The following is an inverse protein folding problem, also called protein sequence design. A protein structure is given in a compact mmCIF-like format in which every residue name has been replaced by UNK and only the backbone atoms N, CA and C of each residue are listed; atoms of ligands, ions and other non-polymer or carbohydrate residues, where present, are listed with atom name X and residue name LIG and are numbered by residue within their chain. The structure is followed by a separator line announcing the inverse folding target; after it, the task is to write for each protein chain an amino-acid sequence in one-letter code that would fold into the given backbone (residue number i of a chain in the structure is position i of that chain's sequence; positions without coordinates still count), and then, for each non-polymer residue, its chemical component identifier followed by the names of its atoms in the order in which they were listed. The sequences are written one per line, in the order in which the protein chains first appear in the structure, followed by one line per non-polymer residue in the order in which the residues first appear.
data_IF_888005394124
#
_entry.id   IF_888005394124
#
_cell.length_a   1.000
_cell.length_b   1.000
_cell.length_c   1.000
_cell.angle_alpha   90.00
_cell.angle_beta   90.00
_cell.angle_gamma   90.00
#
_symmetry.space_group_name_H-M   'P 1'
#
loop_
_entity.id
_entity.type
_entity.pdbx_description
1 polymer ?
#
# COMPACT_ATOMS: atom_id res chain seq x y z
N UNK A 1 -5.14 8.02 7.51
CA UNK A 1 -3.37 7.85 7.64
C UNK A 1 -3.17 6.39 6.13
N UNK A 2 -1.97 6.11 6.21
CA UNK A 2 -1.90 4.47 5.82
C UNK A 2 -0.68 4.45 5.91
N UNK A 3 -0.61 2.83 5.60
CA UNK A 3 0.88 1.87 5.53
C UNK A 3 0.73 0.93 4.21
N UNK A 4 1.77 0.98 3.51
CA UNK A 4 1.83 -0.17 2.32
C UNK A 4 3.20 -0.91 2.50
N UNK A 5 2.98 -2.31 1.94
CA UNK A 5 4.39 -3.16 2.45
C UNK A 5 4.61 -3.74 0.77
N UNK A 6 5.06 -3.87 0.57
CA UNK A 6 6.26 -4.80 -0.80
C UNK A 6 7.17 -5.86 -0.29
N UNK A 7 6.34 -6.93 -0.10
CA UNK A 7 7.06 -8.11 0.80
C UNK A 7 7.56 -9.55 -0.14
N UNK A 8 8.58 -9.82 -0.31
CA UNK A 8 9.18 -10.74 -0.96
C UNK A 8 9.62 -11.91 0.04
N UNK A 9 9.20 -13.36 0.00
CA UNK A 9 9.55 -14.36 1.06
C UNK A 9 9.22 -15.72 -0.06
N UNK A 10 10.36 -16.60 -0.40
CA UNK A 10 10.50 -17.68 -0.73
C UNK A 10 10.87 -17.37 -1.95
N UNK A 11 9.62 -18.02 -3.34
CA UNK A 11 9.49 -17.23 -4.71
C UNK A 11 8.20 -17.04 -4.83
N UNK A 12 7.57 -15.95 -3.55
CA UNK A 12 6.21 -15.55 -3.65
C UNK A 12 6.70 -14.20 -3.16
N UNK A 13 5.91 -13.50 -4.34
CA UNK A 13 5.53 -11.54 -3.77
C UNK A 13 4.43 -11.04 -3.46
N UNK A 14 4.33 -10.26 -2.24
CA UNK A 14 3.26 -10.04 -1.85
C UNK A 14 3.17 -8.54 -1.59
N UNK A 15 2.17 -7.78 -1.82
CA UNK A 15 1.72 -6.49 -1.66
C UNK A 15 0.62 -5.76 -0.83
N UNK A 16 0.77 -5.26 -0.29
CA UNK A 16 -0.69 -4.44 -0.16
C UNK A 16 -0.38 -3.49 1.39
N UNK A 17 -1.66 -3.10 1.86
CA UNK A 17 -2.17 -1.79 2.57
C UNK A 17 -2.49 -2.09 3.95
N UNK A 18 -2.64 -1.39 4.88
CA UNK A 18 -3.49 -0.66 5.55
C UNK A 18 -4.33 0.74 5.16
N UNK A 19 -5.73 0.92 4.96
CA UNK A 19 -6.45 2.10 4.71
C UNK A 19 -6.66 2.19 5.92
N UNK A 20 -6.45 3.29 6.26
CA UNK A 20 -7.25 4.03 7.56
C UNK A 20 -7.30 5.46 7.01
N UNK A 21 -8.76 5.55 7.68
CA UNK A 21 -9.53 6.43 7.28
C UNK A 21 -10.62 6.94 8.51
N UNK A 22 -11.24 8.10 8.35
CA UNK A 22 -12.40 8.38 9.56
C UNK A 22 -13.61 7.64 9.04
N UNK A 23 -13.91 7.63 8.01
CA UNK A 23 -15.15 7.22 7.23
C UNK A 23 -14.61 6.17 6.36
N UNK A 24 -15.67 4.88 5.93
CA UNK A 24 -15.59 4.22 4.65
C UNK A 24 -16.40 4.77 3.68
N UNK A 25 -15.60 4.74 2.44
CA UNK A 25 -15.97 4.88 1.09
C UNK A 25 -17.26 3.81 0.87
N UNK A 26 -17.33 2.87 0.73
CA UNK A 26 -17.99 1.08 0.24
C UNK A 26 -17.13 0.73 -0.21
N UNK A 27 -15.98 0.82 0.25
CA UNK A 27 -14.74 -0.43 -0.50
C UNK A 27 -15.22 -1.39 -0.51
N UNK A 28 -14.91 -1.85 -2.44
CA UNK A 28 -15.07 -3.55 -2.85
C UNK A 28 -14.06 -3.90 -3.32
N UNK A 29 -13.56 -5.27 -3.24
CA UNK A 29 -12.67 -5.75 -4.45
C UNK A 29 -13.18 -5.78 -6.13
N UNK A 30 -12.46 -4.87 -6.94
CA UNK A 30 -12.79 -4.78 -7.86
C UNK A 30 -11.75 -5.51 -9.25
N UNK A 31 -12.25 -5.99 -9.74
CA UNK A 31 -11.67 -6.56 -10.95
C UNK A 31 -11.93 -5.80 -12.47
N UNK A 32 -10.93 -5.18 -12.92
CA UNK A 32 -11.08 -4.56 -14.47
C UNK A 32 -10.37 -5.42 -14.98
N UNK A 33 -10.98 -6.39 -16.20
CA UNK A 33 -10.68 -6.93 -17.31
C UNK A 33 -10.28 -6.33 -18.23
N UNK A 34 -9.06 -7.06 -19.35
CA UNK A 34 -8.60 -6.80 -20.10
C UNK A 34 -9.18 -5.58 -20.83
N UNK A 35 -10.34 -6.20 -21.72
CA UNK A 35 -11.38 -5.32 -22.32
C UNK A 35 -12.19 -3.92 -21.65
N UNK A 36 -11.86 -4.08 -20.60
CA UNK A 36 -13.00 -2.70 -20.03
C UNK A 36 -11.66 -1.06 -20.35
N UNK A 37 -13.01 -0.68 -21.25
CA UNK A 37 -12.50 0.71 -21.83
C UNK A 37 -11.50 1.80 -20.91
N UNK A 38 -10.91 1.86 -19.79
CA UNK A 38 -10.74 3.29 -19.44
C UNK A 38 -10.48 4.51 -20.53
N UNK A 39 -11.03 5.26 -19.67
CA UNK A 39 -11.55 6.42 -20.89
C UNK A 39 -10.68 7.95 -19.41
N UNK A 40 -9.46 7.97 -20.15
CA UNK A 40 -8.67 9.08 -19.01
C UNK A 40 -8.93 10.71 -19.63
N UNK A 41 -8.83 11.53 -18.49
CA UNK A 41 -9.13 12.63 -18.65
C UNK A 41 -8.78 13.56 -20.07
N UNK A 42 -7.22 13.01 -19.75
CA UNK A 42 -6.39 13.91 -20.64
C UNK A 42 -5.27 13.08 -21.69
N UNK A 43 -5.75 11.77 -21.17
CA UNK A 43 -4.56 10.73 -21.62
C UNK A 43 -5.56 10.15 -23.04
N UNK A 44 -5.24 9.60 -23.82
CA UNK A 44 -5.64 8.60 -24.95
C UNK A 44 -6.04 7.31 -24.23
N UNK A 45 -7.46 6.89 -24.22
CA UNK A 45 -8.52 5.35 -23.31
C UNK A 45 -7.50 4.83 -23.72
N UNK A 46 -7.26 3.28 -23.09
CA UNK A 46 -6.55 2.06 -22.68
C UNK A 46 -8.21 1.15 -23.49
N UNK A 47 -8.17 0.92 -24.63
CA UNK A 47 -9.26 0.20 -24.45
C UNK A 47 -8.80 -1.68 -24.20
N UNK A 48 -7.67 -1.80 -24.56
CA UNK A 48 -7.25 -2.69 -24.16
C UNK A 48 -5.80 -3.03 -23.66
N UNK A 49 -5.96 -3.40 -21.85
CA UNK A 49 -4.42 -3.24 -21.23
C UNK A 49 -4.48 -4.73 -20.30
N UNK A 50 -3.87 -4.33 -19.59
CA UNK A 50 -3.81 -5.65 -18.42
C UNK A 50 -4.76 -5.91 -17.67
N UNK A 51 -5.08 -6.99 -17.21
CA UNK A 51 -6.73 -7.29 -16.17
C UNK A 51 -5.94 -6.77 -14.68
N UNK A 52 -6.79 -5.97 -14.38
CA UNK A 52 -6.43 -5.85 -12.77
C UNK A 52 -7.04 -6.40 -11.69
N UNK A 53 -6.63 -6.37 -10.68
CA UNK A 53 -7.71 -6.88 -8.82
C UNK A 53 -6.95 -5.67 -8.08
N UNK A 54 -7.54 -5.12 -7.40
CA UNK A 54 -7.81 -3.90 -6.37
C UNK A 54 -9.07 -4.16 -5.55
N UNK A 55 -8.54 -2.89 -4.13
CA UNK A 55 -9.46 -2.16 -3.29
C UNK A 55 -10.02 -0.93 -3.79
N UNK A 56 -10.97 -0.93 -4.62
CA UNK A 56 -11.33 0.74 -4.46
C UNK A 56 -12.76 0.75 -3.87
N UNK A 57 -13.68 2.29 -5.18
CA UNK A 57 -14.91 2.34 -5.14
C UNK A 57 -15.09 2.68 -6.60
N UNK A 58 -16.60 1.83 -7.04
CA UNK A 58 -17.23 2.36 -8.57
C UNK A 58 -17.77 4.06 -8.03
N UNK A 59 -17.47 4.48 -8.88
CA UNK A 59 -18.65 5.83 -9.05
C UNK A 59 -18.47 6.17 -10.47
N UNK A 60 -19.73 6.40 -11.32
CA UNK A 60 -20.08 6.12 -12.41
C UNK A 60 -19.29 5.16 -13.97
N UNK A 61 -19.44 3.60 -13.06
CA UNK A 61 -19.10 3.11 -13.86
C UNK A 61 -16.95 3.01 -14.24
N UNK A 62 -16.49 3.76 -12.87
CA UNK A 62 -15.11 4.00 -13.17
C UNK A 62 -14.37 3.51 -11.91
N UNK A 63 -13.84 2.90 -11.83
CA UNK A 63 -12.69 2.14 -10.69
C UNK A 63 -11.94 2.93 -10.38
N UNK A 64 -12.28 3.70 -8.96
CA UNK A 64 -11.35 4.67 -7.86
C UNK A 64 -10.25 3.71 -7.08
N UNK A 65 -9.32 3.55 -7.34
CA UNK A 65 -8.34 2.38 -6.88
C UNK A 65 -7.78 2.80 -5.67
N UNK A 66 -7.98 2.45 -4.46
CA UNK A 66 -7.26 2.93 -3.40
C UNK A 66 -5.32 1.99 -3.59
N UNK A 67 -5.76 0.78 -3.88
CA UNK A 67 -4.62 -0.40 -4.26
C UNK A 67 -5.47 -0.91 -5.06
N UNK A 68 -4.07 -1.78 -6.06
CA UNK A 68 -4.65 -2.76 -7.18
C UNK A 68 -3.01 -3.50 -7.67
N UNK A 69 -3.51 -4.50 -8.16
CA UNK A 69 -2.09 -5.29 -8.88
C UNK A 69 -2.69 -5.73 -10.12
N UNK A 70 -2.08 -5.97 -11.43
CA UNK A 70 -2.37 -6.34 -12.46
C UNK A 70 -1.99 -7.97 -12.82
N UNK A 71 -2.25 -8.46 -13.81
CA UNK A 71 -2.29 -10.26 -14.07
C UNK A 71 -0.55 -9.87 -14.30
N UNK A 72 0.38 -9.16 -14.36
CA UNK A 72 1.68 -9.49 -14.50
C UNK A 72 2.71 -9.06 -13.04
N UNK A 73 1.48 -9.01 -12.44
CA UNK A 73 1.99 -8.83 -10.80
C UNK A 73 2.78 -7.79 -10.37
N UNK A 74 2.46 -6.38 -11.05
CA UNK A 74 2.82 -5.17 -10.82
C UNK A 74 1.55 -4.45 -10.04
N UNK A 75 2.38 -4.30 -9.04
CA UNK A 75 0.44 -4.03 -7.63
C UNK A 75 1.02 -2.30 -7.39
N UNK A 76 0.33 -1.56 -7.07
CA UNK A 76 0.25 0.42 -7.12
C UNK A 76 -0.65 0.22 -5.90
N UNK A 77 -0.35 1.01 -4.75
CA UNK A 77 -0.80 1.59 -3.87
C UNK A 77 -0.47 3.37 -3.62
N UNK A 78 -2.08 4.04 -3.77
CA UNK A 78 -1.93 5.62 -2.97
C UNK A 78 -1.99 5.63 -1.55
N UNK A 79 -1.19 6.43 -0.92
CA UNK A 79 -1.47 6.67 0.48
C UNK A 79 -1.17 8.28 0.47
N UNK A 80 -1.94 8.76 1.69
CA UNK A 80 -2.39 10.18 1.72
C UNK A 80 -1.21 10.93 1.75
N UNK A 81 -0.70 11.72 1.71
CA UNK A 81 0.12 12.51 1.47
C UNK A 81 0.03 14.38 1.54
N UNK A 82 -0.62 14.90 2.68
CA UNK A 82 -1.34 15.80 2.70
C UNK A 82 -0.56 17.13 2.97
N UNK A 83 -0.63 18.03 2.36
CA UNK A 83 0.73 19.24 2.55
C UNK A 83 1.70 19.42 1.86
N UNK A 84 2.25 18.47 1.30
CA UNK A 84 3.30 18.10 0.55
C UNK A 84 2.72 17.63 -0.80
N UNK A 85 2.11 16.71 -1.39
CA UNK A 85 1.18 16.73 -2.64
C UNK A 85 1.07 17.94 -3.66
N UNK A 86 1.55 18.21 -4.40
CA UNK A 86 1.27 19.46 -5.40
C UNK A 86 1.64 18.67 -7.11
N UNK A 87 0.32 18.99 -7.55
CA UNK A 87 0.09 18.33 -9.07
C UNK A 87 -0.31 19.47 -9.99
N UNK A 88 0.59 19.48 -10.81
CA UNK A 88 1.20 20.58 -11.74
C UNK A 88 -0.17 20.96 -13.01
N UNK A 89 -0.34 22.14 -13.52
CA UNK A 89 -1.06 22.46 -14.26
C UNK A 89 -0.67 21.26 -15.99
N UNK A 90 -1.60 21.34 -16.41
CA UNK A 90 -0.98 20.68 -18.26
C UNK A 90 -0.17 20.74 -19.14
N UNK A 91 0.39 20.36 -19.52
CA UNK A 91 2.01 20.30 -19.72
C UNK A 91 2.01 19.61 -21.30
N UNK A 92 2.20 20.34 -22.23
CA UNK A 92 1.93 19.63 -23.76
C UNK A 92 2.94 18.86 -24.45
N UNK A 93 4.31 18.00 -23.65
CA UNK A 93 4.87 17.46 -23.76
C UNK A 93 4.93 16.12 -23.00
N UNK A 94 3.96 16.16 -22.25
CA UNK A 94 3.63 15.56 -21.23
C UNK A 94 2.64 14.26 -21.15
N UNK A 95 2.66 12.99 -20.72
CA UNK A 95 1.30 12.55 -20.62
C UNK A 95 0.50 13.13 -18.97
N UNK A 96 -0.69 13.87 -19.15
CA UNK A 96 -1.39 14.43 -18.45
C UNK A 96 -2.11 13.43 -17.78
N UNK A 97 -1.59 12.36 -16.86
CA UNK A 97 -2.66 12.03 -15.69
C UNK A 97 -3.05 12.15 -14.32
N UNK A 98 -4.49 12.15 -13.90
CA UNK A 98 -5.05 12.57 -12.78
C UNK A 98 -4.13 11.51 -12.13
N UNK A 99 -4.55 12.10 -10.70
CA UNK A 99 -3.83 11.11 -9.79
C UNK A 99 -4.31 9.63 -9.08
N UNK A 100 -6.24 9.90 -9.16
CA UNK A 100 -7.34 9.00 -9.17
C UNK A 100 -7.51 8.02 -10.41
N UNK A 101 -6.72 8.81 -11.99
CA UNK A 101 -6.25 7.55 -12.93
C UNK A 101 -4.87 7.01 -12.94
N UNK A 102 -4.20 7.85 -12.08
CA UNK A 102 -2.85 7.43 -11.80
C UNK A 102 -2.39 5.57 -11.69
N UNK A 103 -3.00 4.73 -11.09
CA UNK A 103 -2.68 3.40 -10.42
C UNK A 103 -3.42 2.94 -12.12
N UNK A 104 -5.15 2.72 -12.63
CA UNK A 104 -4.93 2.25 -13.59
C UNK A 104 -4.24 2.29 -14.84
N UNK A 105 -3.60 3.89 -14.76
CA UNK A 105 -3.08 4.40 -16.23
C UNK A 105 -1.28 3.71 -16.20
N UNK A 106 -0.87 3.65 -15.25
CA UNK A 106 0.53 2.46 -14.74
C UNK A 106 0.28 0.77 -14.68
N UNK A 107 -0.89 0.05 -14.31
CA UNK A 107 -1.20 -0.76 -14.06
C UNK A 107 -1.68 -1.54 -15.45
N UNK A 108 -2.49 -0.85 -16.02
CA UNK A 108 -2.70 -1.63 -16.98
C UNK A 108 -1.77 -1.57 -18.67
N UNK A 109 -0.17 -0.85 -18.57
CA UNK A 109 0.42 -0.70 -19.65
C UNK A 109 1.52 -1.32 -19.15
N UNK A 110 1.90 -1.58 -18.01
CA UNK A 110 3.43 -1.83 -17.57
C UNK A 110 3.14 -3.45 -16.52
N UNK A 111 4.34 -3.81 -17.07
CA UNK A 111 4.12 -5.45 -16.35
C UNK A 111 5.21 -5.39 -15.47
N UNK A 112 6.19 -4.60 -15.26
CA UNK A 112 7.09 -4.68 -14.22
C UNK A 112 7.54 -2.99 -13.94
N UNK A 113 8.28 -2.85 -12.91
CA UNK A 113 8.96 -2.01 -12.17
C UNK A 113 10.10 -0.98 -13.57
N UNK A 114 10.86 -1.94 -14.18
CA UNK A 114 11.35 -1.09 -15.15
C UNK A 114 10.94 -0.68 -16.54
N UNK A 115 9.34 -1.20 -16.72
CA UNK A 115 8.54 -0.59 -17.46
C UNK A 115 7.82 0.59 -17.07
N UNK A 116 6.81 0.44 -15.58
CA UNK A 116 6.80 1.63 -15.19
C UNK A 116 8.17 2.83 -14.48
N UNK A 117 8.99 2.89 -14.52
CA UNK A 117 9.72 3.68 -14.40
C UNK A 117 10.16 4.61 -16.18
N UNK A 118 9.81 3.50 -17.00
CA UNK A 118 9.87 4.69 -18.61
C UNK A 118 8.64 5.50 -18.71
N UNK A 119 7.56 4.97 -18.11
CA UNK A 119 6.02 5.42 -18.17
C UNK A 119 6.31 6.46 -17.67
N UNK A 120 6.49 6.98 -16.32
CA UNK A 120 7.32 8.16 -15.25
C UNK A 120 7.99 9.15 -15.50
N UNK A 121 8.73 8.67 -16.94
CA UNK A 121 9.81 9.71 -17.78
C UNK A 121 9.00 10.41 -18.11
N UNK A 122 7.65 10.35 -19.15
CA UNK A 122 6.20 10.80 -20.02
C UNK A 122 5.70 11.83 -18.89
N UNK A 123 5.32 11.51 -16.94
CA UNK A 123 4.16 11.67 -16.23
C UNK A 123 4.42 13.35 -15.99
N UNK A 124 2.99 13.64 -15.82
CA UNK A 124 2.45 14.81 -15.54
C UNK A 124 1.70 14.72 -14.64
N UNK A 125 1.57 14.53 -13.28
CA UNK A 125 0.33 14.48 -12.57
C UNK A 125 -0.56 15.79 -12.56
N UNK A 126 -1.60 15.93 -12.78
CA UNK A 126 -2.40 17.07 -13.12
C UNK A 126 -3.22 17.06 -11.79
N UNK A 127 -3.69 18.31 -11.78
CA UNK A 127 -4.78 19.29 -10.71
C UNK A 127 -6.53 18.77 -11.50
N UNK A 128 -6.58 17.94 -10.98
CA UNK A 128 -8.09 18.00 -11.70
C UNK A 128 -8.89 17.24 -11.10
N UNK A 129 -9.86 17.45 -10.74
CA UNK A 129 -10.94 16.27 -9.68
C UNK A 129 -11.68 15.54 -10.45
N UNK A 130 -12.12 14.71 -9.70
CA UNK A 130 -12.93 13.47 -10.29
C UNK A 130 -14.71 14.40 -10.60
N UNK A 131 -14.86 14.80 -9.53
CA UNK A 131 -15.80 15.60 -9.62
C UNK A 131 -15.97 16.86 -8.24
N UNK A 132 -17.43 17.61 -8.43
CA UNK A 132 -17.80 18.21 -7.20
C UNK A 132 -17.41 17.75 -5.81
N UNK A 133 -18.01 16.55 -5.68
CA UNK A 133 -18.07 15.92 -4.76
C UNK A 133 -17.22 14.71 -4.16
N UNK A 134 -16.26 14.87 -5.16
CA UNK A 134 -14.42 14.22 -5.18
C UNK A 134 -13.92 14.65 -5.46
N UNK A 135 -12.91 15.38 -4.77
CA UNK A 135 -11.86 16.12 -4.79
C UNK A 135 -10.56 15.47 -5.06
N UNK A 136 -9.83 16.09 -5.22
CA UNK A 136 -8.56 15.38 -5.31
C UNK A 136 -7.90 14.92 -3.60
N UNK A 137 -7.37 13.79 -3.87
CA UNK A 137 -6.92 13.23 -2.81
C UNK A 137 -5.38 13.85 -3.09
N UNK A 138 -4.35 14.29 -2.11
CA UNK A 138 -3.30 14.47 -1.73
C UNK A 138 -2.60 13.33 -1.60
N UNK A 139 -2.07 12.35 -2.63
CA UNK A 139 -1.56 11.05 -2.52
C UNK A 139 0.40 11.07 -2.81
N UNK A 140 0.99 9.58 -2.62
CA UNK A 140 1.62 9.78 -2.59
C UNK A 140 2.15 8.05 -3.10
N UNK A 141 2.59 7.33 -3.82
CA UNK A 141 2.20 6.16 -4.25
C UNK A 141 3.54 4.96 -3.82
N UNK A 142 3.30 3.76 -3.56
CA UNK A 142 4.34 2.94 -3.63
C UNK A 142 3.92 1.73 -4.79
N UNK A 143 5.13 1.14 -5.77
CA UNK A 143 4.87 0.31 -6.58
C UNK A 143 5.96 -1.00 -6.74
N UNK A 144 5.55 -1.81 -6.39
CA UNK A 144 6.35 -3.11 -6.59
C UNK A 144 6.18 -4.27 -7.51
N UNK A 145 7.06 -5.43 -7.63
CA UNK A 145 6.68 -6.04 -8.85
C UNK A 145 7.19 -7.63 -8.32
N UNK A 146 6.93 -8.35 -8.98
CA UNK A 146 6.93 -10.12 -8.85
C UNK A 146 8.63 -10.57 -9.31
N UNK A 147 9.11 -9.26 -9.69
CA UNK A 147 10.90 -9.65 -10.53
C UNK A 147 11.91 -8.66 -9.71
N UNK A 148 11.66 -7.50 -8.85
CA UNK A 148 12.22 -6.94 -7.96
C UNK A 148 12.70 -7.19 -6.63
N UNK A 149 13.58 -7.14 -6.47
CA UNK A 149 14.09 -6.96 -4.81
C UNK A 149 13.09 -5.67 -4.41
N UNK A 150 13.20 -4.29 -5.02
CA UNK A 150 13.02 -3.35 -4.35
C UNK A 150 11.77 -2.41 -4.94
N UNK A 151 11.32 -2.31 -4.41
CA UNK A 151 10.04 -1.19 -4.94
C UNK A 151 10.11 0.01 -5.26
N UNK A 152 9.06 1.41 -6.04
CA UNK A 152 9.34 2.85 -5.88
C UNK A 152 8.39 3.47 -4.88
N UNK A 153 9.33 4.50 -4.62
CA UNK A 153 7.67 5.35 -4.36
C UNK A 153 7.74 6.98 -5.46
N UNK A 154 6.86 6.72 -5.02
CA UNK A 154 6.32 7.95 -6.44
C UNK A 154 5.93 9.53 -5.71
N UNK A 155 6.51 10.10 -5.69
CA UNK A 155 5.99 11.61 -5.03
C UNK A 155 6.04 12.49 -5.91
N UNK A 156 4.94 13.57 -5.90
CA UNK A 156 4.82 15.02 -6.94
C UNK A 156 4.59 15.90 -5.84
N UNK A 157 5.38 17.03 -5.92
CA UNK A 157 5.67 18.03 -4.45
C UNK A 157 5.88 19.44 -5.37
N UNK A 158 5.93 20.12 -5.10
CA UNK A 158 6.10 21.59 -4.90
C UNK A 158 7.72 21.76 -6.06
N UNK A 159 8.61 20.77 -6.03
CA UNK A 159 9.78 20.62 -6.34
C UNK A 159 10.04 19.77 -7.63
N UNK A 160 8.65 19.03 -8.21
CA UNK A 160 8.18 18.17 -9.03
C UNK A 160 7.93 17.03 -8.95
N UNK A 161 8.39 15.91 -9.85
CA UNK A 161 8.53 14.71 -9.82
C UNK A 161 9.04 14.10 -9.15
N UNK A 162 9.30 13.06 -8.26
CA UNK A 162 10.27 12.12 -7.43
C UNK A 162 10.19 10.96 -7.36
N UNK A 163 10.78 9.83 -8.00
CA UNK A 163 10.77 8.47 -8.02
C UNK A 163 11.91 8.02 -7.58
N UNK A 164 11.93 7.17 -5.89
CA UNK A 164 12.64 6.51 -5.10
C UNK A 164 12.53 5.17 -5.40
N UNK A 165 14.19 4.66 -5.69
CA UNK A 165 14.15 3.30 -5.36
C UNK A 165 13.98 2.89 -3.81
N UNK A 166 13.10 2.14 -3.29
CA UNK A 166 12.59 1.97 -1.89
C UNK A 166 13.90 0.21 -1.68
N UNK A 167 14.47 0.38 -0.85
CA UNK A 167 15.16 -0.70 -0.07
C UNK A 167 15.01 -1.53 0.88
N UNK A 168 13.64 -0.67 1.54
CA UNK A 168 12.80 -1.22 2.46
C UNK A 168 11.12 -1.39 2.31
N UNK A 169 11.03 -1.23 0.91
CA UNK A 169 9.65 -1.88 0.77
C UNK A 169 8.45 -1.45 1.58
N UNK A 170 8.63 -0.17 2.39
CA UNK A 170 7.34 0.00 3.15
C UNK A 170 7.27 1.86 2.67
N UNK A 171 6.09 2.48 2.87
CA UNK A 171 5.48 3.38 2.64
C UNK A 171 4.21 3.90 3.71
N UNK A 172 4.41 4.91 4.47
CA UNK A 172 3.49 5.81 5.05
C UNK A 172 2.97 6.90 4.86
N UNK A 173 2.96 7.91 5.42
CA UNK A 173 2.40 8.76 4.85
C UNK A 173 3.61 10.25 4.91
N UNK A 174 3.49 11.21 5.67
CA UNK A 174 4.56 12.17 6.06
C UNK A 174 5.76 11.73 6.87
N UNK A 175 6.46 12.99 6.77
CA UNK A 175 7.16 13.81 5.75
C UNK A 175 8.07 12.51 4.43
N UNK A 176 8.37 13.36 3.49
CA UNK A 176 8.63 12.90 2.10
C UNK A 176 9.83 11.48 2.05
N UNK A 177 9.38 10.77 1.60
CA UNK A 177 10.22 9.33 1.65
C UNK A 177 11.95 9.20 1.72
N UNK A 178 12.47 10.08 1.30
CA UNK A 178 13.79 10.49 1.73
C UNK A 178 14.30 10.71 3.16
N UNK A 179 13.04 11.16 3.88
CA UNK A 179 13.10 11.62 5.36
C UNK A 179 12.93 10.41 5.92
N UNK A 180 11.86 9.57 5.57
CA UNK A 180 11.39 8.59 6.18
C UNK A 180 12.49 7.51 6.23
N UNK A 181 13.21 7.74 5.27
CA UNK A 181 14.27 6.38 5.14
C UNK A 181 15.95 6.90 5.78
N UNK A 182 16.25 8.20 5.81
CA UNK A 182 16.63 8.62 6.56
C UNK A 182 16.71 8.50 8.03
N UNK A 183 15.46 8.44 8.38
CA UNK A 183 15.24 8.63 10.01
C UNK A 183 15.65 6.92 10.88
N UNK A 184 15.41 6.09 10.08
CA UNK A 184 16.25 4.73 10.27
C UNK A 184 17.25 4.47 10.37
N UNK A 185 18.38 5.67 10.09
CA UNK A 185 19.62 5.94 10.75
C UNK A 185 19.80 5.91 12.54
N UNK A 186 18.86 6.30 12.71
CA UNK A 186 18.29 6.71 13.99
C UNK A 186 18.13 4.90 14.77
N UNK A 187 18.07 4.01 14.24
CA UNK A 187 17.00 2.78 14.77
C UNK A 187 18.31 1.62 14.69
N UNK A 188 19.72 2.12 14.07
CA UNK A 188 20.39 1.20 13.48
C UNK A 188 20.78 0.11 14.77
N UNK A 189 20.81 0.54 16.18
CA UNK A 189 20.79 -0.35 17.04
C UNK A 189 19.94 -1.34 17.84
N UNK A 190 18.65 -1.18 17.30
CA UNK A 190 17.53 -1.64 17.39
C UNK A 190 17.53 -3.27 16.57
N UNK A 191 17.04 -4.33 17.39
CA UNK A 191 17.36 -5.62 16.71
C UNK A 191 16.67 -6.67 17.90
N UNK A 192 15.97 -7.37 16.78
CA UNK A 192 15.02 -8.94 17.42
C UNK A 192 16.00 -9.68 18.91
N UNK A 193 17.04 -9.39 19.06
CA UNK A 193 18.10 -9.80 19.83
C UNK A 193 18.52 -8.63 20.91
N UNK A 194 18.20 -9.37 22.44
CA UNK A 194 18.80 -8.50 23.28
C UNK A 194 20.65 -8.21 23.14
N UNK A 195 20.84 -7.29 23.14
CA UNK A 195 22.62 -6.17 22.92
C UNK A 195 23.00 -6.30 24.08
N UNK A 196 24.52 -6.81 24.31
CA UNK A 196 25.53 -6.53 25.45
C UNK A 196 25.15 -5.23 25.58
N UNK A 197 25.83 -4.68 26.96
CA UNK A 197 25.89 -3.80 27.70
C UNK A 197 27.13 -2.92 27.10
N UNK A 198 26.79 -2.23 26.52
CA UNK A 198 27.54 -1.18 25.78
C UNK A 198 27.66 0.33 26.23
N UNK A 199 26.84 0.36 27.27
CA UNK A 199 26.61 2.02 27.86
C UNK A 199 27.84 1.91 28.94
N UNK A 200 27.90 1.04 29.43
CA UNK A 200 29.23 1.50 30.03
C UNK A 200 29.67 -0.19 30.44
N UNK A 201 30.61 -0.95 30.33
CA UNK A 201 30.87 -1.90 30.23
C UNK A 201 31.36 -2.70 31.94
N UNK A 202 31.82 -1.38 32.58
CA UNK A 202 32.10 -1.79 34.26
C UNK A 202 30.79 -1.43 35.48
N UNK A 203 29.79 -1.25 34.43
CA UNK A 203 28.38 -1.08 35.19
C UNK A 203 27.66 -1.99 35.02
N UNK A 204 27.00 -2.84 36.40
CA UNK A 204 26.06 -4.08 36.06
C UNK A 204 24.77 -3.73 35.88
N UNK A 205 24.92 -3.69 34.42
CA UNK A 205 23.23 -3.66 33.48
C UNK A 205 22.93 -4.83 33.02
N UNK A 206 22.00 -5.66 33.59
CA UNK A 206 21.51 -7.06 33.43
C UNK A 206 20.17 -6.82 32.57
N UNK A 207 19.88 -7.70 31.55
CA UNK A 207 18.28 -7.58 30.91
C UNK A 207 17.55 -8.32 32.22
N UNK A 208 16.40 -7.80 32.08
CA UNK A 208 15.32 -7.81 33.50
C UNK A 208 13.99 -8.18 32.35
N UNK A 209 13.81 -8.09 31.01
CA UNK A 209 13.16 -8.79 30.20
C UNK A 209 13.50 -9.65 28.56
N UNK A 210 12.92 -10.02 27.95
CA UNK A 210 12.90 -10.62 26.89
C UNK A 210 12.18 -9.36 25.97
N UNK A 211 12.60 -9.33 24.74
CA UNK A 211 12.79 -8.05 23.92
C UNK A 211 13.37 -7.08 24.30
N UNK A 212 14.35 -6.85 24.88
CA UNK A 212 15.19 -5.52 25.25
C UNK A 212 15.53 -5.12 24.22
N UNK A 213 16.02 -5.83 22.99
CA UNK A 213 16.73 -5.31 22.17
C UNK A 213 15.96 -4.27 20.94
N UNK A 214 14.33 -4.63 21.07
CA UNK A 214 13.70 -3.64 20.08
C UNK A 214 12.88 -2.62 21.07
N UNK A 215 13.20 -2.31 22.86
CA UNK A 215 13.18 -1.63 23.19
C UNK A 215 12.54 -0.15 22.64
N UNK A 216 13.39 0.36 22.21
CA UNK A 216 13.07 1.49 21.25
C UNK A 216 12.76 1.49 20.07
N UNK A 217 12.01 0.72 19.75
CA UNK A 217 11.21 0.44 18.42
C UNK A 217 9.71 1.55 19.15
N UNK A 218 9.37 2.59 18.00
CA UNK A 218 8.69 3.64 18.42
C UNK A 218 7.06 2.95 18.39
N UNK A 219 6.39 3.11 19.22
CA UNK A 219 4.85 3.04 19.50
C UNK A 219 3.79 3.61 19.23
N UNK A 220 4.32 4.81 18.38
CA UNK A 220 3.40 6.00 17.79
C UNK A 220 2.39 5.30 16.70
N UNK A 221 1.61 6.35 16.92
CA UNK A 221 0.04 5.86 15.52
C UNK A 221 0.92 6.59 14.53
N UNK A 222 1.55 7.74 14.28
CA UNK A 222 2.25 8.65 13.52
C UNK A 222 3.35 7.97 12.63
N UNK A 223 2.74 8.42 11.33
CA UNK A 223 3.59 7.98 10.45
C UNK A 223 5.14 7.37 10.07
N UNK A 224 5.95 8.48 11.13
CA UNK A 224 7.52 7.94 10.89
C UNK A 224 7.40 6.85 12.37
N UNK A 225 6.69 6.78 13.00
CA UNK A 225 6.64 5.33 14.12
C UNK A 225 6.09 4.63 13.24
N UNK A 226 4.85 4.37 12.66
CA UNK A 226 4.93 3.42 11.97
C UNK A 226 5.74 3.27 10.53
N UNK A 227 6.29 3.63 9.78
CA UNK A 227 7.34 3.61 9.06
C UNK A 227 8.36 2.40 9.76
N UNK A 228 8.68 2.95 10.98
CA UNK A 228 10.02 2.50 11.60
C UNK A 228 9.66 1.01 12.03
N UNK A 229 9.05 0.99 12.64
CA UNK A 229 7.90 -0.48 13.47
C UNK A 229 7.79 -0.99 11.70
N UNK A 230 7.31 -0.50 11.03
CA UNK A 230 6.72 -2.15 9.71
C UNK A 230 8.30 -2.12 9.26
N UNK A 231 8.86 -1.48 8.67
CA UNK A 231 10.37 -1.56 8.21
C UNK A 231 10.74 -2.65 9.41
N UNK A 232 10.75 -2.30 10.29
CA UNK A 232 11.42 -3.30 11.36
C UNK A 232 10.93 -4.69 11.04
N UNK A 233 9.41 -4.72 11.56
CA UNK A 233 8.41 -5.88 11.57
C UNK A 233 9.04 -6.81 10.15
N UNK A 234 9.07 -5.87 9.20
CA UNK A 234 8.89 -6.82 7.49
C UNK A 234 10.61 -7.53 7.39
N UNK A 235 11.40 -6.47 7.56
CA UNK A 235 12.64 -7.05 7.47
C UNK A 235 13.14 -8.37 8.34
N UNK A 236 12.55 -8.22 9.29
CA UNK A 236 12.66 -9.40 10.54
C UNK A 236 11.60 -10.75 10.70
N UNK A 237 10.62 -10.26 9.36
CA UNK A 237 9.53 -11.32 8.98
C UNK A 237 10.27 -12.62 8.87
N UNK A 238 9.75 -13.71 9.40
CA UNK A 238 9.50 -15.17 9.06
C UNK A 238 9.75 -15.17 7.37
N UNK A 239 10.25 -16.55 6.97
CA UNK A 239 10.35 -16.85 5.58
C UNK A 239 9.45 -18.28 5.52
N UNK A 240 8.05 -17.78 6.11
CA UNK A 240 6.86 -19.47 6.28
C UNK A 240 7.80 -20.38 4.80
N UNK A 241 7.52 -21.35 5.21
CA UNK A 241 6.99 -22.62 3.85
C UNK A 241 6.21 -22.65 2.90
N UNK A 242 5.09 -22.37 2.92
CA UNK A 242 3.46 -22.66 2.53
C UNK A 242 3.07 -21.00 2.35
N UNK A 243 2.60 -20.87 1.10
CA UNK A 243 2.03 -19.71 0.40
C UNK A 243 0.89 -19.20 1.90
N UNK A 244 -0.15 -19.87 1.80
CA UNK A 244 -0.83 -19.58 3.28
C UNK A 244 -0.38 -18.84 4.34
N UNK A 245 1.14 -19.31 5.35
CA UNK A 245 1.49 -19.15 5.47
C UNK A 245 2.54 -18.13 5.99
N UNK A 246 2.96 -17.57 4.73
CA UNK A 246 3.62 -16.38 4.15
C UNK A 246 2.07 -14.82 4.14
N UNK A 247 1.28 -15.22 3.56
CA UNK A 247 -0.21 -14.47 4.01
C UNK A 247 -0.16 -13.87 4.76
N UNK A 248 -0.62 -15.38 6.29
CA UNK A 248 -0.73 -14.73 7.78
C UNK A 248 0.46 -13.73 8.24
N UNK A 249 1.83 -14.19 7.84
CA UNK A 249 3.00 -13.15 8.40
C UNK A 249 2.91 -11.92 7.56
N UNK A 250 2.27 -11.65 6.06
CA UNK A 250 2.34 -10.18 5.98
C UNK A 250 0.94 -9.70 6.51
N UNK A 251 0.07 -10.30 6.92
CA UNK A 251 -0.73 -9.98 7.76
C UNK A 251 -0.22 -9.37 9.28
N UNK A 252 0.65 -10.43 10.20
CA UNK A 252 1.32 -9.80 10.95
C UNK A 252 2.03 -8.54 10.76
N UNK A 253 2.82 -8.58 9.68
CA UNK A 253 3.65 -7.21 9.45
C UNK A 253 2.63 -6.14 9.51
N UNK A 254 1.53 -6.06 8.90
CA UNK A 254 0.48 -4.85 8.54
C UNK A 254 -0.16 -5.04 9.94
N UNK A 255 -0.69 -5.67 10.95
CA UNK A 255 -1.41 -5.55 12.27
C UNK A 255 -0.57 -4.89 13.11
N UNK A 256 1.14 -4.91 12.68
CA UNK A 256 1.76 -4.73 13.98
C UNK A 256 1.59 -2.58 13.89
N UNK A 257 0.85 -2.22 12.91
CA UNK A 257 0.57 -0.87 13.28
C UNK A 257 -0.88 -0.58 12.39
N UNK A 258 -1.61 -1.75 13.02
CA UNK A 258 -3.35 -1.28 12.71
C UNK A 258 -3.51 -0.37 13.43
N UNK A 259 -4.52 0.37 13.13
CA UNK A 259 -5.05 1.88 14.35
C UNK A 259 -6.44 1.35 14.13
N UNK A 260 -6.60 0.73 15.56
CA UNK A 260 -7.77 0.99 16.68
C UNK A 260 -8.44 2.14 16.45
N UNK A 261 -10.04 2.21 16.83
CA UNK A 261 -10.58 3.49 17.04
C UNK A 261 -10.67 3.99 17.88
N UNK A 262 -10.48 5.23 17.97
CA UNK A 262 -10.25 6.66 18.91
C UNK A 262 -8.72 6.69 19.82
N UNK A 263 -7.63 6.47 18.54
CA UNK A 263 -6.52 6.41 19.30
C UNK A 263 -5.95 8.10 17.97
N UNK A 264 -6.23 7.83 17.03
CA UNK A 264 -5.92 9.26 15.98
C UNK A 264 -6.94 9.95 15.56
N UNK A 265 -7.11 11.28 16.34
CA UNK A 265 -8.13 11.75 15.55
C UNK A 265 -8.09 13.43 14.95
N UNK A 266 -8.27 12.91 13.63
CA UNK A 266 -8.28 13.75 12.63
C UNK A 266 -9.10 15.16 12.45
N UNK A 267 -10.37 15.21 13.24
CA UNK A 267 -10.97 16.12 13.73
C UNK A 267 -11.59 16.03 14.89
N UNK A 268 -12.31 17.70 15.72
CA UNK A 268 -13.21 17.24 16.12
C UNK A 268 -14.44 16.07 16.55
N UNK A 269 -14.07 15.05 17.71
CA UNK A 269 -14.87 13.25 17.53
C UNK A 269 -14.66 12.86 16.07
N UNK A 270 -13.54 13.09 15.44
CA UNK A 270 -13.25 12.28 14.07
C UNK A 270 -12.02 11.82 14.55
N UNK A 271 -11.84 10.38 14.20
CA UNK A 271 -11.01 9.35 14.63
C UNK A 271 -10.49 8.81 12.98
N UNK A 272 -9.50 8.48 13.13
CA UNK A 272 -9.21 7.57 11.54
C UNK A 272 -8.53 6.38 12.64
N UNK A 273 -9.53 4.98 11.78
CA UNK A 273 -8.93 3.64 11.86
C UNK A 273 -8.79 2.62 11.29
N UNK A 274 -8.16 1.82 11.43
CA UNK A 274 -7.69 0.77 9.82
C UNK A 274 -8.95 0.35 9.35
N UNK A 275 -9.86 0.86 8.41
CA UNK A 275 -10.78 0.21 7.75
C UNK A 275 -10.57 -1.19 6.87
N UNK A 276 -9.91 -1.27 6.58
CA UNK A 276 -9.14 -2.91 5.49
C UNK A 276 -7.48 -2.93 5.70
N UNK A 277 -7.48 -4.21 5.63
CA UNK A 277 -6.04 -4.20 5.45
C UNK A 277 -5.78 -5.48 4.90
N UNK A 278 -5.00 -4.99 3.44
CA UNK A 278 -5.18 -5.93 2.21
C UNK A 278 -3.31 -7.16 2.08
N UNK A 279 -3.85 -7.78 1.23
CA UNK A 279 -2.32 -8.74 1.16
C UNK A 279 -2.57 -9.40 -0.23
N UNK A 280 -1.98 -8.75 -1.30
CA UNK A 280 -2.53 -9.59 -2.55
C UNK A 280 -0.88 -10.43 -3.03
N UNK A 281 -1.16 -12.08 -3.29
CA UNK A 281 -0.11 -13.19 -3.87
C UNK A 281 -0.07 -12.83 -5.46
N UNK A 282 1.11 -11.96 -6.01
CA UNK A 282 1.22 -10.83 -6.93
C UNK A 282 1.48 -12.02 -7.70
N UNK A 283 2.35 -12.95 -7.71
CA UNK A 283 2.09 -14.05 -8.42
C UNK A 283 1.23 -15.32 -8.91
N UNK A 284 0.27 -15.35 -7.98
CA UNK A 284 -0.92 -16.22 -8.17
C UNK A 284 -2.51 -15.11 -8.59
N UNK A 285 -2.24 -13.97 -8.48
CA UNK A 285 -3.63 -12.86 -8.42
C UNK A 285 -4.50 -13.26 -7.83
N UNK A 286 -4.28 -13.19 -6.56
CA UNK A 286 -5.21 -13.55 -5.22
C UNK A 286 -4.92 -12.34 -4.40
N UNK A 287 -6.13 -11.81 -4.06
CA UNK A 287 -6.33 -10.77 -3.29
C UNK A 287 -6.91 -11.04 -2.06
N UNK A 288 -6.53 -11.00 -0.59
CA UNK A 288 -6.86 -10.88 0.29
C UNK A 288 -6.83 -9.95 1.10
N UNK A 289 -8.04 -9.86 2.21
CA UNK A 289 -8.48 -9.00 2.57
C UNK A 289 -8.94 -9.42 3.70
N UNK A 290 -8.66 -8.44 5.06
CA UNK A 290 -9.58 -8.45 6.61
C UNK A 290 -10.11 -7.15 6.47
N UNK A 291 -11.24 -6.76 7.40
CA UNK A 291 -11.84 -5.36 8.09
C UNK A 291 -11.56 -5.10 9.17
N UNK A 292 -12.02 -3.74 9.87
CA UNK A 292 -12.00 -3.24 11.06
C UNK A 292 -12.85 -4.32 12.08
N UNK A 293 -14.45 -5.06 11.32
CA UNK A 293 -14.96 -5.80 11.71
C UNK A 293 -15.29 -7.34 11.52
N UNK A 294 -14.07 -7.27 10.90
CA UNK A 294 -14.12 -8.72 10.98
C UNK A 294 -12.29 -9.29 10.22
N UNK A 295 -11.89 -9.96 11.38
CA UNK A 295 -10.36 -10.54 11.27
C UNK A 295 -10.61 -11.76 10.73
N UNK A 296 -11.42 -12.39 10.07
CA UNK A 296 -10.95 -13.62 9.19
C UNK A 296 -10.80 -12.93 7.93
N UNK A 297 -9.78 -14.03 7.73
CA UNK A 297 -8.71 -13.52 5.96
C UNK A 297 -10.11 -14.05 4.77
N UNK A 298 -10.38 -12.86 4.02
CA UNK A 298 -10.68 -13.66 2.89
C UNK A 298 -10.47 -13.55 1.57
N UNK A 299 -11.20 -13.64 0.62
CA UNK A 299 -9.88 -13.52 -1.03
C UNK A 299 -10.55 -13.43 -2.02
N UNK A 300 -10.38 -13.08 -3.33
CA UNK A 300 -10.97 -13.27 -3.99
C UNK A 300 -9.57 -13.74 -5.11
N UNK A 301 -9.84 -14.11 -6.07
CA UNK A 301 -9.24 -14.65 -6.97
C UNK A 301 -9.41 -13.91 -8.45
N UNK A 302 -8.19 -12.92 -9.09
CA UNK A 302 -8.07 -12.84 -10.48
C UNK A 302 -8.74 -13.64 -11.52
N UNK A 303 -8.27 -14.95 -11.12
CA UNK A 303 -8.23 -15.68 -12.63
C UNK A 303 -9.35 -17.02 -12.07
N UNK A 304 -10.00 -16.43 -11.45
CA UNK A 304 -11.57 -16.85 -11.56
C UNK A 304 -12.74 -16.17 -12.38
N UNK A 305 -12.34 -15.37 -12.87
CA UNK A 305 -13.42 -14.02 -13.55
C UNK A 305 -13.08 -14.33 -14.66
N UNK A 306 -14.19 -14.14 -15.66
CA UNK A 306 -13.44 -13.89 -17.10
C UNK A 306 -13.11 -12.55 -17.77
N UNK A 307 -11.34 -12.84 -17.70
CA UNK A 307 -10.87 -11.79 -17.83
C UNK A 307 -10.38 -11.07 -18.90
N UNK A 308 -11.56 -11.50 -20.35
CA UNK A 308 -11.35 -11.09 -21.24
C UNK A 308 -12.90 -10.13 -21.94
N UNK A 309 -14.32 -10.02 -20.78
CA UNK A 309 -14.92 -9.44 -20.83
C UNK A 309 -14.43 -8.15 -20.82
N UNK A 310 -15.61 -7.06 -21.02
CA UNK A 310 -15.81 -5.56 -20.84
C UNK A 310 -16.21 -4.80 -19.79
N UNK A 311 -16.43 -5.86 -18.71
CA UNK A 311 -17.32 -5.29 -17.56
C UNK A 311 -16.67 -5.15 -16.65
N UNK A 312 -16.75 -4.32 -15.61
CA UNK A 312 -16.06 -4.79 -14.08
C UNK A 312 -16.81 -5.94 -13.68
N UNK A 313 -16.04 -6.45 -12.55
CA UNK A 313 -17.29 -6.95 -11.42
C UNK A 313 -16.31 -6.72 -9.88
N UNK A 314 -17.11 -6.81 -9.08
CA UNK A 314 -17.03 -6.03 -7.73
C UNK A 314 -17.27 -7.19 -7.21
N UNK A 315 -16.95 -7.23 -5.79
CA UNK A 315 -17.34 -7.81 -4.29
C UNK A 315 -17.59 -7.04 -3.41
N UNK A 316 -18.61 -7.42 -2.67
CA UNK A 316 -18.57 -6.30 -1.38
C UNK A 316 -17.88 -6.91 -0.38
N UNK A 317 -17.60 -5.89 0.38
CA UNK A 317 -16.55 -6.70 1.46
C UNK A 317 -17.15 -7.29 2.54
N UNK A 318 -16.78 -8.98 3.35
CA UNK A 318 -17.34 -9.49 4.31
C UNK A 318 -17.26 -8.88 5.25
N UNK A 319 -17.90 -8.42 5.83
CA UNK A 319 -17.20 -6.94 6.91
C UNK A 319 -18.11 -8.00 8.67
N UNK A 320 -19.02 -8.86 8.57
CA UNK A 320 -19.38 -9.71 9.28
C UNK A 320 -18.50 -10.62 10.33
N UNK A 321 -17.73 -10.41 11.71
CA UNK A 321 -17.34 -11.28 12.11
C UNK A 321 -17.99 -12.39 12.17
N UNK A 322 -17.31 -13.49 11.81
CA UNK A 322 -17.42 -15.21 12.13
C UNK A 322 -16.99 -16.07 13.06
N UNK A 323 -16.81 -16.54 13.60
CA UNK A 323 -16.51 -17.68 15.24
C UNK A 323 -17.06 -18.84 14.61
N UNK A 324 -16.12 -19.57 14.75
CA UNK A 324 -15.96 -20.71 14.83
C UNK A 324 -15.70 -21.46 15.92
N UNK A 325 -16.65 -21.48 16.69
CA UNK A 325 -17.19 -22.66 18.27
C UNK A 325 -16.81 -24.05 17.72
N UNK A 326 -15.63 -24.30 18.74
CA UNK A 326 -15.02 -25.94 18.41
C UNK A 326 -15.77 -26.51 19.40
N UNK A 327 -17.18 -26.20 20.25
CA UNK A 327 -17.64 -27.19 21.13
C UNK A 327 -18.93 -27.14 20.64
#
# INVERSE_FOLDING_TARGET
MCTAVNFQTGSHHFFGRNLDLEISYGEQVVVTPRNYPFHFRQVAPLTHHYALIGMGIVVDNYPLYFDATNEKGLSMAGLNYPGNADYKALATDKANVTPFEFIPWVLGQAASIAEAKQLLTKLNLVKINFSDDLPLSPLHWLIGDTHSATSLVVECDKDGLHVYDNPVGVLTNNPSFDKQLFNLNNYRSVSPRVQENSFQPATALNDYSRGLGSHFLPGGMDSMSRFVKVAFTKLNAPHSATPLEQVTDFFHILHSVEQPKNLDEVAPNQFEYTIYSSCVDADQGIYYYTTYTNNQINAVKLHNVDLDQAKLTTYALADQQTVNYQN
#
